data_IF_807591798893
#
_entry.id   IF_807591798893
#
_cell.length_a   1.000
_cell.length_b   1.000
_cell.length_c   1.000
_cell.angle_alpha   90.00
_cell.angle_beta   90.00
_cell.angle_gamma   90.00
#
_symmetry.space_group_name_H-M   'P 1'
#
loop_
_entity.id
_entity.type
_entity.pdbx_description
1 polymer ?
#
# COMPACT_ATOMS: atom_id res chain seq x y z
N UNK A 1 13.42 17.44 -12.29
CA UNK A 1 12.78 17.74 -10.83
C UNK A 1 14.15 16.67 -10.27
N UNK A 2 14.94 17.73 -9.65
CA UNK A 2 15.85 17.49 -8.84
C UNK A 2 15.37 16.62 -7.50
N UNK A 3 15.71 15.24 -7.84
CA UNK A 3 15.38 14.48 -6.24
C UNK A 3 16.02 14.33 -4.88
N UNK A 4 15.69 15.35 -4.38
CA UNK A 4 15.62 15.24 -3.42
C UNK A 4 15.57 14.17 -2.48
N UNK A 5 16.83 13.39 -2.16
CA UNK A 5 16.05 11.41 -1.50
C UNK A 5 16.26 11.41 -0.20
N UNK A 6 16.35 12.29 0.27
CA UNK A 6 16.26 12.79 2.14
C UNK A 6 14.34 12.91 2.08
N UNK A 7 13.92 14.16 1.48
CA UNK A 7 12.80 14.41 1.40
C UNK A 7 12.06 13.31 0.31
N UNK A 8 12.31 12.48 -0.10
CA UNK A 8 12.04 11.09 -0.68
C UNK A 8 11.52 10.67 0.27
N UNK A 9 12.34 9.75 1.10
CA UNK A 9 12.04 9.06 2.41
C UNK A 9 11.32 9.65 3.38
N UNK A 10 11.32 10.70 3.63
CA UNK A 10 10.76 11.32 4.61
C UNK A 10 8.68 10.89 4.25
N UNK A 11 9.02 11.76 3.25
CA UNK A 11 7.22 11.20 2.51
C UNK A 11 6.95 9.92 1.96
N UNK A 12 8.39 9.01 1.33
CA UNK A 12 7.53 7.55 1.53
C UNK A 12 7.16 7.19 3.08
N UNK A 13 7.68 7.33 3.75
CA UNK A 13 7.36 6.70 5.19
C UNK A 13 5.86 7.37 5.61
N UNK A 14 6.02 8.45 5.54
CA UNK A 14 4.58 9.50 5.83
C UNK A 14 3.36 8.67 5.04
N UNK A 15 3.50 8.17 4.12
CA UNK A 15 2.34 8.03 2.97
C UNK A 15 1.85 6.51 3.42
N UNK A 16 3.00 5.92 3.68
CA UNK A 16 2.72 4.14 3.87
C UNK A 16 2.02 4.22 5.17
N UNK A 17 2.28 5.12 6.18
CA UNK A 17 2.25 4.91 7.98
C UNK A 17 0.67 5.44 7.94
N UNK A 18 0.56 6.96 7.32
CA UNK A 18 -0.74 7.33 7.03
C UNK A 18 -1.61 6.51 6.47
N UNK A 19 -1.72 5.59 5.35
CA UNK A 19 -2.28 4.74 4.85
C UNK A 19 -2.74 3.91 4.99
N UNK A 20 -1.83 3.12 6.56
CA UNK A 20 -1.87 2.20 7.18
C UNK A 20 -2.48 2.61 8.45
N UNK A 21 -2.73 3.26 9.08
CA UNK A 21 -3.39 4.03 10.50
C UNK A 21 -5.31 5.02 10.11
N UNK A 22 -4.55 6.20 9.00
CA UNK A 22 -5.41 7.17 8.96
C UNK A 22 -5.96 6.75 7.34
N UNK A 23 -6.49 5.91 6.98
CA UNK A 23 -6.54 5.53 5.50
C UNK A 23 -7.72 6.77 5.17
N UNK A 24 -8.46 7.05 5.61
CA UNK A 24 -9.71 8.16 5.37
C UNK A 24 -8.88 9.87 5.03
N UNK A 25 -8.12 9.88 5.82
CA UNK A 25 -6.92 11.21 5.68
C UNK A 25 -6.12 11.31 4.46
N UNK A 26 -5.66 9.96 4.55
CA UNK A 26 -4.66 9.54 2.73
C UNK A 26 -5.25 9.54 1.93
N UNK A 27 -6.61 9.19 1.53
CA UNK A 27 -7.33 9.23 0.25
C UNK A 27 -7.91 11.07 0.36
N UNK A 28 -8.09 11.36 1.46
CA UNK A 28 -8.67 13.01 1.19
C UNK A 28 -7.68 13.75 0.37
N UNK A 29 -6.07 13.69 1.12
CA UNK A 29 -5.04 14.14 1.34
C UNK A 29 -4.44 13.92 -0.64
N UNK A 30 -4.37 12.56 -0.73
CA UNK A 30 -3.22 12.30 -1.84
C UNK A 30 -4.23 12.29 -2.98
N UNK A 31 -5.46 12.27 -3.13
CA UNK A 31 -6.65 11.66 -4.31
C UNK A 31 -6.21 13.03 -5.55
N UNK A 32 -5.80 14.28 -5.08
CA UNK A 32 -6.19 15.30 -5.82
C UNK A 32 -4.53 16.12 -6.03
N UNK A 33 -3.65 15.63 -4.78
CA UNK A 33 -2.08 16.26 -5.05
C UNK A 33 -1.12 15.20 -6.45
N UNK A 34 -0.83 16.55 -7.09
CA UNK A 34 -0.09 15.79 -8.23
C UNK A 34 1.46 16.16 -7.50
N UNK A 35 2.20 15.01 -7.78
CA UNK A 35 3.77 15.18 -7.36
C UNK A 35 4.48 16.40 -7.64
N UNK A 36 4.45 17.38 -7.17
CA UNK A 36 4.74 18.81 -6.92
C UNK A 36 6.29 18.49 -6.62
N UNK A 37 6.74 17.71 -5.55
CA UNK A 37 8.10 17.81 -4.88
C UNK A 37 8.26 16.10 -4.44
N UNK A 38 9.99 16.30 -4.14
CA UNK A 38 10.50 14.83 -3.80
C UNK A 38 9.92 14.09 -2.76
N UNK A 39 8.57 14.75 -1.54
CA UNK A 39 8.49 14.42 -0.69
C UNK A 39 7.09 13.91 -1.05
N UNK A 40 6.44 14.82 -1.81
CA UNK A 40 4.73 14.45 -2.30
C UNK A 40 4.66 13.23 -3.41
N UNK A 41 5.71 13.39 -3.92
CA UNK A 41 5.78 11.88 -4.53
C UNK A 41 6.74 10.95 -3.61
N UNK A 42 7.29 11.24 -2.61
CA UNK A 42 7.67 9.91 -1.77
C UNK A 42 6.51 9.08 -1.71
N UNK A 43 5.05 10.36 -0.47
CA UNK A 43 4.17 9.79 0.06
C UNK A 43 3.29 9.34 -0.82
N UNK A 44 3.09 9.86 -2.22
CA UNK A 44 2.09 9.04 -3.05
C UNK A 44 2.88 7.85 -3.46
N UNK A 45 3.82 6.99 -3.31
CA UNK A 45 4.66 6.21 -3.58
C UNK A 45 4.32 5.32 -2.20
N UNK A 46 4.47 5.82 -1.05
CA UNK A 46 4.31 4.85 0.21
C UNK A 46 2.80 4.39 0.60
N UNK A 47 1.91 5.32 -0.04
CA UNK A 47 0.42 4.79 0.10
C UNK A 47 0.27 3.99 -1.16
N UNK A 48 0.86 3.76 -2.12
CA UNK A 48 0.92 2.88 -3.42
C UNK A 48 1.61 1.31 -2.45
N UNK A 49 2.75 1.16 -2.07
CA UNK A 49 3.09 0.32 -1.67
C UNK A 49 2.27 -0.29 -0.56
N UNK A 50 1.58 0.25 0.47
CA UNK A 50 0.90 -0.03 1.36
C UNK A 50 -0.23 -0.42 1.00
N UNK A 51 -0.81 -0.44 -0.62
CA UNK A 51 -2.02 -1.28 -1.18
C UNK A 51 -1.51 -2.74 -1.82
N UNK A 52 -0.50 -2.30 -2.05
CA UNK A 52 -0.14 -3.65 -2.55
C UNK A 52 0.19 -4.58 -1.39
N UNK A 53 0.99 -4.27 -0.44
CA UNK A 53 0.67 -5.29 0.94
C UNK A 53 -0.38 -5.61 1.12
N UNK A 54 -1.67 -4.94 1.09
CA UNK A 54 -2.93 -5.33 1.65
C UNK A 54 -3.47 -5.91 0.56
N UNK A 55 -3.18 -5.85 -1.12
CA UNK A 55 -3.89 -6.60 -1.85
C UNK A 55 -2.66 -8.14 -1.93
N UNK A 56 -1.59 -8.57 -1.49
CA UNK A 56 -0.90 -8.97 -1.72
C UNK A 56 -0.95 -9.96 -0.44
N UNK A 57 -1.59 -9.78 0.76
CA UNK A 57 -2.20 -10.34 1.71
C UNK A 57 -3.70 -11.05 1.24
N UNK A 58 -4.36 -10.38 0.81
CA UNK A 58 -5.77 -10.67 0.46
C UNK A 58 -5.46 -11.72 -0.32
N UNK A 59 -4.53 -12.01 -1.35
CA UNK A 59 -4.66 -13.11 -2.50
C UNK A 59 -4.04 -13.99 -2.03
N UNK A 60 -3.11 -14.17 -1.06
CA UNK A 60 -2.51 -15.12 -0.01
C UNK A 60 -3.82 -15.99 0.92
N UNK A 61 -4.46 -14.71 1.42
CA UNK A 61 -5.50 -15.56 2.33
C UNK A 61 -6.94 -16.48 0.79
N UNK A 62 -6.85 -16.23 -0.28
CA UNK A 62 -7.72 -16.60 -1.04
C UNK A 62 -6.52 -18.04 -1.84
N UNK A 63 -5.67 -18.40 -1.67
CA UNK A 63 -5.28 -19.28 -1.78
C UNK A 63 -4.94 -20.17 -0.70
N UNK A 64 -5.18 -19.60 0.32
CA UNK A 64 -5.17 -20.73 1.68
C UNK A 64 -6.34 -21.19 1.42
N UNK A 65 -7.66 -20.72 1.21
CA UNK A 65 -9.06 -20.89 1.17
C UNK A 65 -9.63 -22.17 0.57
N UNK A 66 -8.84 -21.66 -0.91
CA UNK A 66 -8.54 -22.86 -1.99
C UNK A 66 -8.13 -23.97 -1.36
N UNK A 67 -6.95 -24.10 -1.01
CA UNK A 67 -6.28 -25.22 -0.51
C UNK A 67 -7.01 -26.08 0.76
N UNK A 68 -7.31 -25.15 1.49
CA UNK A 68 -8.29 -26.26 2.67
C UNK A 68 -9.48 -26.63 1.65
N UNK A 69 -9.96 -26.36 1.11
CA UNK A 69 -10.93 -26.39 0.48
C UNK A 69 -11.04 -28.10 -0.53
N UNK A 70 -9.49 -27.98 -1.28
CA UNK A 70 -9.41 -28.57 -2.38
C UNK A 70 -8.59 -29.66 -1.10
N UNK A 71 -8.26 -29.86 -0.40
CA UNK A 71 -8.03 -31.01 1.15
C UNK A 71 -9.00 -31.61 1.56
N UNK A 72 -10.26 -30.65 1.84
CA UNK A 72 -11.41 -31.47 2.15
C UNK A 72 -12.01 -32.43 1.45
N UNK A 73 -11.78 -32.26 0.22
CA UNK A 73 -12.78 -32.82 -0.98
C UNK A 73 -12.27 -34.27 -0.85
N UNK A 74 -10.87 -34.23 -1.08
CA UNK A 74 -10.00 -35.75 -1.01
C UNK A 74 -10.33 -37.02 0.36
N UNK A 75 -10.97 -36.20 1.42
CA UNK A 75 -11.26 -37.13 2.44
C UNK A 75 -12.58 -37.31 2.42
N UNK A 76 -13.56 -37.00 1.29
CA UNK A 76 -14.99 -38.11 1.24
C UNK A 76 -14.94 -38.57 0.53
#
# INVERSE_FOLDING_TARGET
MEIDESKYIKGFNAGYFLSKYEPKVSLELLEHIHPINSYISGMNFGQKEFQIEIDKNQLEELKSIRHQKDNSRNLE
#
